data_IF_100591216747
#
_entry.id   IF_100591216747
#
_cell.length_a   1.000
_cell.length_b   1.000
_cell.length_c   1.000
_cell.angle_alpha   90.00
_cell.angle_beta   90.00
_cell.angle_gamma   90.00
#
_symmetry.space_group_name_H-M   'P 1'
#
loop_
_entity.id
_entity.type
_entity.pdbx_description
1 polymer ?
#
# COMPACT_ATOMS: atom_id res chain seq x y z
N UNK A 1 -47.42 6.35 -29.48
CA UNK A 1 -46.63 7.02 -28.88
C UNK A 1 -46.07 6.05 -28.16
N UNK A 2 -45.81 4.89 -28.00
CA UNK A 2 -45.61 4.20 -26.45
C UNK A 2 -43.77 4.35 -26.62
N UNK A 3 -43.91 4.53 -25.27
CA UNK A 3 -42.49 4.31 -24.47
C UNK A 3 -42.35 3.45 -24.06
N UNK A 4 -40.90 3.05 -24.79
CA UNK A 4 -40.48 1.52 -25.03
C UNK A 4 -39.25 1.73 -23.52
N UNK A 5 -40.15 0.74 -22.81
CA UNK A 5 -39.80 0.59 -21.81
C UNK A 5 -38.53 -0.25 -21.70
N UNK A 6 -37.26 0.33 -21.72
CA UNK A 6 -35.88 0.10 -21.85
C UNK A 6 -35.43 -0.50 -20.90
N UNK A 7 -35.48 -1.46 -21.06
CA UNK A 7 -34.93 -2.98 -20.35
C UNK A 7 -33.52 -2.98 -19.66
N UNK A 8 -33.40 -2.37 -18.61
CA UNK A 8 -32.29 -2.23 -18.07
C UNK A 8 -31.96 -3.34 -16.89
N UNK A 9 -32.19 -4.35 -18.46
CA UNK A 9 -31.73 -6.04 -17.67
C UNK A 9 -30.13 -5.64 -16.96
N UNK A 10 -29.47 -5.74 -15.55
CA UNK A 10 -28.46 -5.73 -15.38
C UNK A 10 -27.69 -6.73 -15.79
N UNK A 11 -26.76 -7.32 -16.28
CA UNK A 11 -25.69 -8.65 -17.04
C UNK A 11 -26.17 -9.36 -15.63
N UNK A 12 -26.52 -10.45 -15.90
CA UNK A 12 -27.03 -11.70 -14.78
C UNK A 12 -25.87 -11.12 -13.80
N UNK A 13 -25.78 -10.96 -12.71
CA UNK A 13 -24.41 -10.63 -11.50
C UNK A 13 -24.30 -12.37 -11.58
N UNK A 14 -22.90 -12.39 -12.62
CA UNK A 14 -21.78 -13.60 -12.33
C UNK A 14 -22.31 -13.93 -11.21
N UNK A 15 -22.81 -15.22 -10.54
CA UNK A 15 -22.88 -15.44 -8.86
C UNK A 15 -21.37 -15.21 -8.73
N UNK A 16 -21.77 -14.30 -7.83
CA UNK A 16 -20.54 -13.52 -6.63
C UNK A 16 -20.16 -14.78 -5.76
N UNK A 17 -20.92 -15.86 -6.03
CA UNK A 17 -20.37 -17.14 -4.72
C UNK A 17 -19.32 -17.61 -5.84
N UNK A 18 -19.64 -18.13 -7.15
CA UNK A 18 -18.90 -19.03 -7.97
C UNK A 18 -17.65 -18.19 -8.42
N UNK A 19 -18.04 -17.19 -8.34
CA UNK A 19 -16.27 -16.07 -8.58
C UNK A 19 -15.64 -15.88 -7.83
N UNK A 20 -15.91 -16.05 -6.00
CA UNK A 20 -15.06 -15.75 -5.36
C UNK A 20 -14.75 -17.15 -4.49
N UNK A 21 -15.29 -18.08 -4.96
CA UNK A 21 -14.94 -19.45 -5.05
C UNK A 21 -13.90 -20.03 -6.12
N UNK A 22 -13.55 -18.96 -7.59
CA UNK A 22 -13.24 -19.60 -8.45
C UNK A 22 -11.47 -18.75 -8.09
N UNK A 23 -11.72 -17.52 -7.38
CA UNK A 23 -10.56 -16.67 -7.07
C UNK A 23 -10.16 -17.63 -6.20
N UNK A 24 -10.73 -18.09 -4.82
CA UNK A 24 -10.16 -18.40 -3.70
C UNK A 24 -9.35 -19.98 -4.15
N UNK A 25 -9.65 -20.48 -5.29
CA UNK A 25 -9.30 -21.81 -5.77
C UNK A 25 -7.64 -21.53 -6.48
N UNK A 26 -7.79 -20.12 -6.58
CA UNK A 26 -6.97 -20.10 -7.58
C UNK A 26 -5.79 -19.25 -6.80
N UNK A 27 -6.34 -18.48 -5.45
CA UNK A 27 -5.29 -18.31 -4.68
C UNK A 27 -4.13 -19.29 -3.79
N UNK A 28 -5.31 -20.46 -3.85
CA UNK A 28 -4.37 -21.47 -3.22
C UNK A 28 -2.57 -21.75 -3.82
N UNK A 29 -2.74 -22.31 -5.07
CA UNK A 29 -1.37 -22.20 -5.34
C UNK A 29 -0.29 -21.33 -4.92
N UNK A 30 -0.42 -19.95 -5.28
CA UNK A 30 0.36 -18.50 -4.47
C UNK A 30 0.97 -19.05 -3.21
N UNK A 31 -0.72 -19.48 -2.30
CA UNK A 31 -0.42 -19.15 -0.77
C UNK A 31 0.66 -20.57 -0.61
N UNK A 32 0.64 -21.58 -1.32
CA UNK A 32 1.25 -22.69 -1.03
C UNK A 32 2.90 -22.75 -2.11
N UNK A 33 3.32 -21.65 -2.70
CA UNK A 33 4.70 -21.52 -3.08
C UNK A 33 4.63 -20.40 -2.53
N UNK A 34 4.65 -20.08 -1.24
CA UNK A 34 5.14 -18.89 -0.86
C UNK A 34 6.23 -17.82 -1.08
N UNK A 35 7.54 -18.55 -1.64
CA UNK A 35 8.54 -17.97 -1.32
C UNK A 35 8.63 -17.71 -3.11
N UNK A 36 8.27 -18.13 -3.92
CA UNK A 36 8.03 -18.03 -5.27
C UNK A 36 7.05 -16.87 -5.63
N UNK A 37 6.38 -16.70 -5.20
CA UNK A 37 5.14 -15.83 -5.34
C UNK A 37 5.40 -14.54 -4.37
N UNK A 38 5.77 -14.79 -3.09
CA UNK A 38 6.63 -13.26 -3.24
C UNK A 38 7.80 -12.99 -4.16
N UNK A 39 9.16 -13.83 -4.55
CA UNK A 39 10.23 -13.26 -5.51
C UNK A 39 9.48 -12.62 -6.94
N UNK A 40 7.49 -13.61 -7.40
CA UNK A 40 7.30 -13.24 -8.51
C UNK A 40 6.71 -11.64 -8.26
N UNK A 41 6.12 -11.51 -6.65
CA UNK A 41 5.43 -10.46 -6.62
C UNK A 41 6.27 -8.88 -6.63
N UNK A 42 7.69 -9.09 -6.22
CA UNK A 42 8.62 -8.19 -6.20
C UNK A 42 9.24 -7.91 -7.52
N UNK A 43 9.01 -8.30 -7.82
CA UNK A 43 9.66 -8.44 -9.49
C UNK A 43 8.55 -7.54 -9.94
N UNK A 44 7.22 -7.70 -10.50
CA UNK A 44 5.79 -6.76 -10.67
C UNK A 44 5.83 -6.02 -9.80
N UNK A 45 5.74 -5.63 -8.47
CA UNK A 45 5.94 -3.83 -8.36
C UNK A 45 6.83 -3.11 -8.87
N UNK A 46 8.33 -3.80 -8.94
CA UNK A 46 8.86 -2.97 -9.50
C UNK A 46 8.80 -2.47 -10.60
N UNK A 47 8.10 -3.24 -11.59
CA UNK A 47 7.57 -2.83 -12.31
C UNK A 47 5.93 -1.92 -12.99
N UNK A 48 6.20 -0.55 -13.59
CA UNK A 48 5.13 0.04 -13.91
C UNK A 48 3.83 -0.21 -14.04
N UNK A 49 3.97 -1.28 -15.03
CA UNK A 49 2.54 -2.49 -16.20
C UNK A 49 2.08 -2.76 -15.80
N UNK A 50 3.02 -4.16 -14.49
CA UNK A 50 2.41 -4.91 -13.66
C UNK A 50 2.03 -4.37 -12.32
N UNK A 51 2.52 -3.56 -11.51
CA UNK A 51 2.21 -3.40 -10.10
C UNK A 51 1.04 -2.87 -9.94
N UNK A 52 -0.20 -2.64 -10.74
CA UNK A 52 -1.61 -2.22 -10.24
C UNK A 52 -2.48 -3.97 -9.95
N UNK A 53 -1.53 -4.88 -10.83
CA UNK A 53 -2.12 -6.15 -10.93
C UNK A 53 -1.00 -6.96 -9.87
N UNK A 54 -0.05 -6.50 -9.54
CA UNK A 54 0.33 -6.88 -8.29
C UNK A 54 -0.10 -6.37 -6.81
N UNK A 55 -0.63 -5.30 -6.88
CA UNK A 55 -1.15 -4.71 -6.04
C UNK A 55 -2.03 -5.41 -5.61
N UNK A 56 -3.40 -5.75 -6.51
CA UNK A 56 -4.25 -6.13 -6.24
C UNK A 56 -4.55 -7.60 -5.96
N UNK A 57 -3.62 -8.44 -6.25
CA UNK A 57 -3.37 -9.57 -5.99
C UNK A 57 -2.91 -10.11 -4.29
N UNK A 58 -1.70 -8.64 -3.96
CA UNK A 58 -2.07 -8.68 -2.95
C UNK A 58 -3.25 -8.55 -1.64
N UNK A 59 -4.14 -7.78 -2.36
CA UNK A 59 -5.09 -7.33 -1.68
C UNK A 59 -6.18 -8.67 -1.38
N UNK A 60 -5.67 -9.61 -2.13
CA UNK A 60 -6.46 -10.95 -2.00
C UNK A 60 -5.54 -11.99 -0.75
N UNK A 61 -4.23 -11.96 -0.91
CA UNK A 61 -3.22 -12.79 -0.50
C UNK A 61 -3.25 -12.65 1.58
N UNK A 62 -2.69 -12.93 2.34
CA UNK A 62 -2.45 -12.76 3.75
C UNK A 62 -1.46 -11.61 3.97
N UNK A 63 -1.64 -11.10 4.66
CA UNK A 63 -0.85 -10.09 5.56
C UNK A 63 0.41 -10.48 5.24
N UNK A 64 1.02 -11.65 5.74
CA UNK A 64 2.24 -12.38 5.95
C UNK A 64 3.17 -12.20 4.24
N UNK A 65 2.67 -11.79 3.19
CA UNK A 65 2.83 -11.50 1.92
C UNK A 65 3.22 -10.01 1.80
N UNK A 66 2.64 -9.09 2.77
CA UNK A 66 2.42 -7.62 2.92
C UNK A 66 3.79 -7.72 3.54
N UNK A 67 3.79 -8.31 4.77
CA UNK A 67 5.22 -8.36 5.78
C UNK A 67 6.29 -8.08 4.98
N UNK A 68 6.31 -9.15 3.89
CA UNK A 68 7.49 -9.57 3.19
C UNK A 68 8.02 -8.67 1.87
N UNK A 69 7.25 -7.90 1.71
CA UNK A 69 7.10 -6.83 0.61
C UNK A 69 7.13 -5.50 1.22
N UNK A 70 7.33 -5.02 2.38
CA UNK A 70 7.30 -3.98 2.92
C UNK A 70 8.08 -2.90 2.06
N UNK A 71 9.63 -2.98 1.97
CA UNK A 71 10.30 -2.43 1.32
C UNK A 71 9.66 -2.03 -0.25
N UNK A 72 9.13 -2.86 -0.84
CA UNK A 72 8.67 -2.51 -1.95
C UNK A 72 7.21 -2.00 -2.36
N UNK A 73 6.16 -2.22 -1.17
CA UNK A 73 4.75 -1.35 -1.01
C UNK A 73 5.44 -0.01 -0.40
N UNK A 74 6.58 0.28 0.16
CA UNK A 74 6.91 1.73 0.65
C UNK A 74 7.01 2.83 0.02
N UNK A 75 8.09 2.04 -1.38
CA UNK A 75 8.77 2.48 -2.53
C UNK A 75 7.13 2.47 -3.75
N UNK A 76 6.54 1.74 -3.36
CA UNK A 76 5.56 2.35 -4.22
C UNK A 76 4.54 3.05 -3.79
N UNK A 77 4.54 3.14 -2.74
CA UNK A 77 3.30 4.30 -2.10
C UNK A 77 3.82 5.92 -2.09
N UNK A 78 5.39 6.11 -2.82
CA UNK A 78 6.16 7.31 -3.10
C UNK A 78 5.09 7.85 -4.68
N UNK A 79 4.72 7.21 -5.31
CA UNK A 79 3.73 7.09 -6.67
C UNK A 79 2.62 7.50 -6.14
N UNK A 80 1.78 8.79 -6.62
CA UNK A 80 0.15 9.15 -6.64
C UNK A 80 -0.50 8.18 -6.67
N UNK A 81 -0.31 7.71 -7.87
CA UNK A 81 -1.15 6.45 -8.22
C UNK A 81 -1.52 5.14 -7.53
N UNK A 82 -0.46 5.15 -6.59
CA UNK A 82 -0.18 3.53 -6.06
C UNK A 82 -0.95 4.31 -4.54
N UNK A 83 -0.20 4.88 -3.93
CA UNK A 83 -0.39 5.27 -2.57
C UNK A 83 -1.58 5.10 -1.85
N UNK A 84 -2.98 5.22 -2.43
CA UNK A 84 -4.14 4.59 -1.58
C UNK A 84 -4.02 3.45 -1.21
N UNK A 85 -3.56 2.27 -2.24
CA UNK A 85 -3.62 0.64 -2.36
C UNK A 85 -2.76 0.70 -1.32
N UNK A 86 -1.36 1.38 -1.35
CA UNK A 86 -0.30 0.86 -0.81
C UNK A 86 -1.23 0.69 1.03
N UNK A 87 -1.52 1.99 1.00
CA UNK A 87 -2.22 2.26 2.77
C UNK A 87 -2.83 1.50 2.79
N UNK A 88 -3.70 1.14 2.08
CA UNK A 88 -5.00 0.10 2.30
C UNK A 88 -4.22 -1.29 2.40
N UNK A 89 -3.35 -1.86 1.84
CA UNK A 89 -2.63 -3.00 2.09
C UNK A 89 -1.69 -2.86 3.31
N UNK A 90 -0.89 -1.60 4.08
CA UNK A 90 -0.55 -1.63 5.34
C UNK A 90 -1.18 -1.73 6.43
N UNK A 91 -2.45 -0.95 6.10
CA UNK A 91 -3.48 -0.87 7.36
C UNK A 91 -4.05 -1.90 7.23
N UNK A 92 -4.18 -2.78 6.59
CA UNK A 92 -4.64 -4.65 7.00
C UNK A 92 -3.29 -5.32 8.10
N UNK A 93 -2.62 -4.88 8.20
CA UNK A 93 -1.56 -5.62 9.08
C UNK A 93 -2.05 -4.87 10.33
N UNK A 94 -1.73 -6.01 11.54
CA UNK A 94 -2.09 -6.34 13.04
C UNK A 94 -1.43 -4.94 13.25
N UNK A 95 -1.61 -4.23 14.64
CA UNK A 95 -1.52 -2.60 14.40
C UNK A 95 0.01 -2.53 15.09
N UNK A 96 0.36 -3.77 16.15
CA UNK A 96 1.84 -4.05 16.77
C UNK A 96 2.68 -4.77 15.59
N UNK A 97 2.56 -5.49 14.43
CA UNK A 97 3.05 -5.92 13.15
C UNK A 97 3.52 -4.28 12.69
N UNK A 98 2.17 -3.61 12.23
CA UNK A 98 2.66 -1.94 11.73
C UNK A 98 3.84 -1.24 12.58
N UNK A 99 3.18 -1.14 13.76
CA UNK A 99 4.05 -0.20 15.02
C UNK A 99 5.54 -0.47 15.09
N UNK A 100 5.82 -2.42 14.80
CA UNK A 100 7.49 -2.20 14.72
C UNK A 100 7.65 -2.45 13.15
N UNK A 101 7.08 -2.52 12.34
CA UNK A 101 7.69 -2.74 10.64
C UNK A 101 7.66 -1.86 10.14
N UNK A 102 6.77 -0.71 10.13
CA UNK A 102 6.57 0.37 9.00
C UNK A 102 7.48 1.36 9.39
N UNK A 103 7.29 1.82 10.83
CA UNK A 103 8.94 2.62 11.07
C UNK A 103 10.35 2.58 10.48
N UNK A 104 10.50 1.38 10.78
CA UNK A 104 12.22 1.09 10.41
C UNK A 104 12.39 1.00 8.87
N UNK A 105 11.05 0.35 7.97
CA UNK A 105 11.11 0.61 6.72
C UNK A 105 10.89 1.57 5.91
N UNK A 106 10.40 2.82 6.34
CA UNK A 106 10.01 4.23 6.18
C UNK A 106 11.21 5.33 6.48
N UNK A 107 12.24 4.97 7.95
CA UNK A 107 12.97 5.34 7.69
C UNK A 107 14.61 5.10 6.49
N UNK A 108 14.48 3.82 6.34
CA UNK A 108 15.46 2.72 5.32
C UNK A 108 15.59 3.81 3.71
N UNK A 109 14.01 3.50 3.69
CA UNK A 109 13.36 4.13 2.56
C UNK A 109 13.82 5.91 2.30
N UNK A 110 13.46 6.52 3.48
CA UNK A 110 13.65 8.06 2.91
C UNK A 110 15.66 8.28 3.49
N UNK A 111 16.42 7.29 4.20
CA UNK A 111 17.48 7.64 3.83
C UNK A 111 18.69 7.33 2.77
N UNK A 112 17.83 6.69 1.80
CA UNK A 112 17.95 6.48 0.32
C UNK A 112 17.60 7.49 -0.88
N UNK A 113 16.14 7.89 -0.61
CA UNK A 113 15.83 9.19 -1.22
C UNK A 113 14.99 10.08 -0.30
N UNK A 114 15.89 11.02 0.01
CA UNK A 114 15.38 12.42 0.78
C UNK A 114 15.03 13.25 0.61
N UNK A 115 13.79 13.22 -0.47
CA UNK A 115 13.64 14.30 -0.89
C UNK A 115 11.80 15.24 0.10
N UNK A 116 11.65 16.03 -0.34
CA UNK A 116 10.15 16.69 0.72
C UNK A 116 9.02 15.73 0.25
N UNK A 117 8.61 15.09 -1.20
CA UNK A 117 7.58 14.59 -1.81
C UNK A 117 7.25 13.29 -0.65
N UNK A 118 8.62 12.22 -0.80
CA UNK A 118 8.86 11.49 0.15
C UNK A 118 8.46 11.42 1.55
N UNK A 119 9.11 12.25 2.05
CA UNK A 119 8.45 12.61 3.50
C UNK A 119 7.60 12.71 3.54
N UNK A 120 6.50 13.60 2.96
CA UNK A 120 5.44 13.95 2.56
C UNK A 120 4.54 12.95 2.74
N UNK A 121 4.85 12.49 1.54
CA UNK A 121 4.14 10.57 1.68
C UNK A 121 4.55 9.31 2.81
N UNK A 122 5.53 9.87 3.39
CA UNK A 122 5.55 8.90 4.48
C UNK A 122 4.57 9.41 5.77
N UNK A 123 5.10 10.77 6.04
CA UNK A 123 4.47 11.63 7.15
C UNK A 123 3.10 11.01 6.76
N UNK A 124 2.01 10.93 5.81
CA UNK A 124 0.66 10.70 5.36
C UNK A 124 0.42 9.24 5.47
N UNK A 125 1.33 8.52 5.70
CA UNK A 125 1.27 6.79 5.36
C UNK A 125 0.92 6.94 7.26
N UNK A 126 2.32 7.75 7.65
CA UNK A 126 2.21 7.36 9.35
C UNK A 126 0.98 7.46 10.42
N UNK A 127 0.81 8.99 9.86
CA UNK A 127 -0.69 9.32 10.20
C UNK A 127 -2.12 8.46 9.80
N UNK A 128 -2.21 7.98 8.36
CA UNK A 128 -3.26 6.76 8.19
C UNK A 128 -3.26 5.77 9.02
N UNK A 129 -1.69 5.37 9.26
CA UNK A 129 -1.58 3.68 10.42
C UNK A 129 -1.87 4.52 11.99
N UNK A 130 -2.12 5.57 12.41
CA UNK A 130 -2.14 6.10 13.25
C UNK A 130 -1.03 5.56 14.39
N UNK A 131 0.04 5.60 13.58
CA UNK A 131 1.74 5.24 14.18
C UNK A 131 2.27 6.91 14.67
N UNK A 132 1.44 7.41 15.42
CA UNK A 132 1.73 8.76 16.52
C UNK A 132 3.46 8.94 16.63
N UNK A 133 3.76 8.09 17.18
CA UNK A 133 5.27 8.03 17.75
C UNK A 133 5.94 7.97 16.47
N UNK A 134 6.06 7.23 15.43
CA UNK A 134 6.87 7.30 14.55
C UNK A 134 6.81 8.65 13.98
N UNK A 135 5.55 9.29 13.74
CA UNK A 135 4.99 10.49 13.13
C UNK A 135 6.02 11.41 13.67
N UNK A 136 6.00 11.75 15.31
CA UNK A 136 6.62 12.56 15.63
C UNK A 136 8.08 12.44 15.47
N UNK A 137 8.46 11.30 15.64
CA UNK A 137 10.13 11.04 14.75
C UNK A 137 10.34 11.51 13.95
N UNK A 138 9.50 11.32 12.53
CA UNK A 138 10.11 11.83 11.44
C UNK A 138 9.53 13.17 11.55
N UNK A 139 8.84 14.00 12.08
CA UNK A 139 8.30 15.46 11.88
C UNK A 139 9.91 15.90 13.22
N UNK A 140 10.21 15.45 14.03
CA UNK A 140 11.33 15.78 14.61
C UNK A 140 12.45 15.53 13.79
N UNK A 141 13.25 14.42 12.88
CA UNK A 141 13.74 14.35 11.73
C UNK A 141 13.89 15.82 10.93
N UNK A 142 12.77 15.99 10.33
CA UNK A 142 12.11 16.73 9.28
C UNK A 142 12.52 18.21 9.79
N UNK A 143 12.80 18.91 10.89
CA UNK A 143 12.72 20.11 11.38
C UNK A 143 14.30 20.35 11.30
N UNK A 144 14.65 19.25 11.99
CA UNK A 144 16.48 20.08 11.31
C UNK A 144 17.22 19.94 10.18
N UNK A 145 16.27 19.61 8.73
CA UNK A 145 16.73 19.32 7.54
C UNK A 145 17.03 20.87 7.36
N UNK A 146 18.29 20.77 5.71
CA UNK A 146 19.07 21.52 5.41
C UNK A 146 17.38 22.36 4.02
N UNK A 147 17.02 20.93 3.85
CA UNK A 147 15.93 21.09 2.62
C UNK A 147 14.42 22.11 3.07
N UNK A 148 14.40 22.85 2.94
CA UNK A 148 13.14 23.80 2.66
C UNK A 148 11.65 22.59 2.72
N UNK A 149 11.68 22.37 1.58
CA UNK A 149 10.21 21.06 1.42
C UNK A 149 10.16 20.11 2.53
N UNK A 150 11.23 19.70 2.84
CA UNK A 150 11.42 18.15 4.36
C UNK A 150 10.75 19.52 5.53
N UNK A 151 11.40 20.48 5.74
CA UNK A 151 10.80 21.41 7.09
C UNK A 151 9.40 21.17 7.19
N UNK A 152 8.90 21.76 5.76
CA UNK A 152 7.35 22.12 6.11
C UNK A 152 6.69 20.99 6.02
N UNK A 153 7.39 19.77 5.94
CA UNK A 153 6.32 18.57 6.41
C UNK A 153 6.41 18.80 7.56
N UNK A 154 7.20 18.93 8.94
CA UNK A 154 7.26 19.28 9.81
C UNK A 154 6.25 19.94 10.45
N UNK A 155 5.53 21.37 9.53
CA UNK A 155 5.21 22.30 10.05
C UNK A 155 3.73 21.77 9.74
N UNK A 156 3.42 20.76 8.70
CA UNK A 156 2.01 20.47 8.42
C UNK A 156 1.67 19.14 9.54
N UNK A 157 2.34 18.48 9.84
CA UNK A 157 2.28 16.77 10.90
C UNK A 157 2.71 17.05 11.83
N UNK A 158 3.04 18.52 13.03
CA UNK A 158 3.60 18.60 14.34
C UNK A 158 2.81 18.58 15.41
N UNK A 159 1.11 18.62 15.20
CA UNK A 159 0.54 19.19 16.20
C UNK A 159 -0.11 17.67 17.15
#
# INVERSE_FOLDING_TARGET
MEESDQDTSWPPLVDASAAAEALERALVPLRLAREETVARLRTALADLDRRREALAILGQLSTGFTERLLAELLAAGLADRDTVRVRNLLGRLPHGDARRLVPDGVRRLLAAEPDGDAYRRMAELLDHLGLDDALRTLCREARDSIDPEVREVAEDFAD
#
